data_IF_916624653263
#
_entry.id   IF_916624653263
#
_cell.length_a   1.000
_cell.length_b   1.000
_cell.length_c   1.000
_cell.angle_alpha   90.00
_cell.angle_beta   90.00
_cell.angle_gamma   90.00
#
_symmetry.space_group_name_H-M   'P 1'
#
loop_
_entity.id
_entity.type
_entity.pdbx_description
1 polymer ?
#
# COMPACT_ATOMS: atom_id res chain seq x y z
N UNK A 1 -18.01 -13.44 20.91
CA UNK A 1 -17.09 -12.81 21.73
C UNK A 1 -16.99 -11.66 21.09
N UNK A 2 -16.78 -11.58 19.24
CA UNK A 2 -16.43 -10.41 18.81
C UNK A 2 -17.89 -9.39 18.72
N UNK A 3 -18.87 -9.20 19.16
CA UNK A 3 -19.98 -8.82 19.46
C UNK A 3 -19.75 -7.09 19.01
N UNK A 4 -19.31 -7.07 20.58
CA UNK A 4 -18.92 -5.45 20.77
C UNK A 4 -17.86 -4.54 19.36
N UNK A 5 -17.03 -5.62 18.75
CA UNK A 5 -16.10 -5.04 17.63
C UNK A 5 -17.33 -4.57 16.79
N UNK A 6 -18.06 -5.59 16.76
CA UNK A 6 -19.19 -5.25 15.01
C UNK A 6 -19.50 -4.23 15.41
N UNK A 7 -20.32 -4.20 16.74
CA UNK A 7 -21.65 -3.19 17.22
C UNK A 7 -20.56 -1.88 17.53
N UNK A 8 -19.46 -1.64 17.16
CA UNK A 8 -18.43 -0.50 16.90
C UNK A 8 -18.36 -0.21 15.75
N UNK A 9 -17.49 -1.12 15.40
CA UNK A 9 -17.88 -0.56 13.72
C UNK A 9 -19.47 -0.47 13.09
N UNK A 10 -19.89 -0.79 13.23
CA UNK A 10 -21.34 -0.76 12.85
C UNK A 10 -21.98 0.90 13.16
N UNK A 11 -21.75 1.13 14.53
CA UNK A 11 -21.92 2.83 14.77
C UNK A 11 -20.99 3.53 14.12
N UNK A 12 -19.58 3.47 14.01
CA UNK A 12 -18.65 4.60 13.38
C UNK A 12 -18.78 4.14 11.83
N UNK A 13 -19.49 3.47 10.68
CA UNK A 13 -19.83 3.55 9.93
C UNK A 13 -21.33 3.74 9.60
N UNK A 14 -22.33 4.07 10.60
CA UNK A 14 -23.04 4.49 10.44
C UNK A 14 -23.29 6.42 10.97
N UNK A 15 -22.41 6.84 11.99
CA UNK A 15 -21.67 8.19 12.05
C UNK A 15 -21.37 8.94 10.78
N UNK A 16 -21.19 8.16 9.53
CA UNK A 16 -20.63 8.67 8.54
C UNK A 16 -21.41 9.18 7.66
N UNK A 17 -22.84 8.35 7.56
CA UNK A 17 -24.31 9.06 7.20
C UNK A 17 -24.65 10.43 7.57
N UNK A 18 -24.18 10.76 8.92
CA UNK A 18 -24.61 12.35 9.77
C UNK A 18 -23.99 13.25 8.78
N UNK A 19 -22.79 13.01 8.37
CA UNK A 19 -22.12 13.41 7.65
C UNK A 19 -22.88 13.99 6.46
N UNK A 20 -23.22 12.94 5.44
CA UNK A 20 -23.64 12.62 3.97
C UNK A 20 -25.03 13.11 4.20
N UNK A 21 -25.45 13.42 4.74
CA UNK A 21 -26.75 14.11 5.33
C UNK A 21 -26.80 15.81 5.07
N UNK A 22 -25.71 16.14 5.53
CA UNK A 22 -25.17 17.51 5.59
C UNK A 22 -24.59 17.92 4.46
N UNK A 23 -24.14 17.37 3.64
CA UNK A 23 -23.33 17.33 2.48
C UNK A 23 -24.06 17.72 1.31
N UNK A 24 -23.90 19.16 0.65
CA UNK A 24 -24.58 19.68 -0.01
C UNK A 24 -23.58 20.01 -1.49
N UNK A 25 -24.10 18.75 -2.15
CA UNK A 25 -23.05 18.57 -3.61
C UNK A 25 -23.87 19.81 -4.93
N UNK A 26 -22.60 21.01 -4.65
CA UNK A 26 -22.47 21.86 -5.89
C UNK A 26 -23.06 20.94 -7.00
N UNK A 27 -24.19 21.52 -7.97
CA UNK A 27 -24.65 20.53 -9.09
C UNK A 27 -23.77 21.75 -9.89
N UNK A 28 -22.38 20.64 -10.67
CA UNK A 28 -21.64 21.34 -11.57
C UNK A 28 -22.65 21.24 -12.96
N UNK A 29 -22.72 23.01 -13.54
CA UNK A 29 -24.06 23.11 -14.79
C UNK A 29 -23.17 23.41 -15.80
N UNK A 30 -21.59 22.83 -15.73
CA UNK A 30 -20.77 23.12 -16.85
C UNK A 30 -20.87 21.56 -17.39
N UNK A 31 -21.91 21.25 -18.56
CA UNK A 31 -21.59 20.34 -19.66
C UNK A 31 -20.02 20.75 -20.79
N UNK A 32 -19.03 20.73 -19.57
CA UNK A 32 -17.64 20.50 -20.31
C UNK A 32 -17.77 19.26 -21.57
N UNK A 33 -17.19 20.04 -22.78
CA UNK A 33 -17.40 18.93 -23.79
C UNK A 33 -16.36 17.87 -23.46
N UNK A 34 -16.67 16.72 -23.02
CA UNK A 34 -16.06 15.61 -22.86
C UNK A 34 -14.66 15.52 -24.23
N UNK A 35 -14.29 16.30 -24.34
CA UNK A 35 -12.82 15.54 -24.82
C UNK A 35 -12.43 14.34 -24.54
N UNK A 36 -12.08 13.19 -25.32
CA UNK A 36 -11.49 12.08 -25.55
C UNK A 36 -10.21 12.21 -25.03
N UNK A 37 -10.16 11.86 -23.55
CA UNK A 37 -8.88 11.92 -22.96
C UNK A 37 -7.76 10.87 -23.31
N UNK A 38 -6.65 11.09 -23.27
CA UNK A 38 -5.60 9.51 -23.39
C UNK A 38 -5.75 8.25 -23.22
N UNK A 39 -5.63 6.93 -24.11
CA UNK A 39 -6.08 5.88 -23.79
C UNK A 39 -5.47 5.42 -22.17
N UNK A 40 -5.94 4.80 -21.73
CA UNK A 40 -5.10 3.45 -20.39
C UNK A 40 -3.56 3.36 -20.81
N UNK A 41 -3.56 2.82 -22.45
CA UNK A 41 -2.09 2.47 -23.16
C UNK A 41 -1.05 3.83 -22.87
N UNK A 42 -1.62 4.71 -23.63
CA UNK A 42 -1.15 5.91 -23.66
C UNK A 42 -0.85 6.38 -22.33
N UNK A 43 -1.84 6.49 -21.18
CA UNK A 43 -1.52 6.49 -19.70
C UNK A 43 -0.39 5.78 -19.23
N UNK A 44 0.07 4.37 -19.41
CA UNK A 44 0.85 3.26 -18.43
C UNK A 44 2.39 3.79 -19.08
N UNK A 45 2.02 4.13 -20.55
CA UNK A 45 3.16 3.82 -21.04
C UNK A 45 4.05 5.71 -20.81
N UNK A 46 3.53 6.28 -19.97
CA UNK A 46 4.42 7.26 -19.35
C UNK A 46 4.75 6.91 -17.81
N UNK A 47 6.53 7.07 -17.71
CA UNK A 47 7.32 6.56 -16.97
C UNK A 47 6.77 7.39 -15.69
N UNK A 48 5.99 8.26 -15.47
CA UNK A 48 5.78 9.09 -14.09
C UNK A 48 4.47 8.00 -14.00
N UNK A 49 3.50 7.68 -14.57
CA UNK A 49 2.24 6.98 -14.81
C UNK A 49 2.35 5.50 -14.04
N UNK A 50 3.09 4.93 -14.91
CA UNK A 50 3.92 3.32 -14.39
C UNK A 50 4.39 3.70 -13.02
N UNK A 51 4.98 4.66 -13.04
CA UNK A 51 5.96 4.39 -11.35
C UNK A 51 5.12 4.65 -10.34
N UNK A 52 4.13 5.07 -10.61
CA UNK A 52 2.79 5.72 -9.16
C UNK A 52 2.17 4.08 -9.80
N UNK A 53 1.48 3.70 -10.54
CA UNK A 53 0.96 2.43 -10.27
C UNK A 53 1.77 1.32 -10.08
N UNK A 54 2.52 1.00 -10.19
CA UNK A 54 3.51 0.09 -9.87
C UNK A 54 3.95 0.46 -8.26
N UNK A 55 4.31 1.33 -7.78
CA UNK A 55 4.33 1.38 -6.88
C UNK A 55 3.38 1.27 -5.80
N UNK A 56 2.85 1.89 -6.05
CA UNK A 56 0.99 1.70 -5.20
C UNK A 56 0.79 0.26 -5.06
N UNK A 57 0.97 -0.29 -5.92
CA UNK A 57 0.24 -1.82 -6.24
C UNK A 57 0.41 -2.92 -5.71
N UNK A 58 2.01 -2.33 -5.98
CA UNK A 58 3.59 -3.58 -4.75
C UNK A 58 3.43 -2.98 -3.70
N UNK A 59 3.46 -1.96 -3.35
CA UNK A 59 3.28 -1.70 -1.84
C UNK A 59 2.57 -2.36 -0.87
N UNK A 60 1.21 -2.16 -1.59
CA UNK A 60 -0.32 -3.08 -1.24
C UNK A 60 -0.13 -5.02 -1.26
N UNK A 61 0.70 -4.93 -2.46
CA UNK A 61 1.06 -6.56 -2.36
C UNK A 61 1.55 -7.01 -1.73
N UNK A 62 2.97 -6.58 -1.07
CA UNK A 62 3.98 -6.72 -0.36
C UNK A 62 3.33 -6.89 1.44
N UNK A 63 2.87 -5.85 1.65
CA UNK A 63 2.13 -5.71 2.69
C UNK A 63 1.14 -6.68 2.80
N UNK A 64 -0.20 -7.11 1.78
CA UNK A 64 -1.41 -8.01 2.02
C UNK A 64 -0.84 -9.36 2.05
N UNK A 65 0.18 -9.38 1.60
CA UNK A 65 1.22 -10.78 1.48
C UNK A 65 1.38 -11.33 2.64
N UNK A 66 2.58 -10.56 3.47
CA UNK A 66 3.17 -10.49 4.87
C UNK A 66 2.36 -10.93 6.60
N UNK A 67 1.41 -9.51 5.95
CA UNK A 67 0.39 -9.16 6.87
C UNK A 67 -1.09 -10.40 7.11
N UNK A 68 -1.35 -11.03 6.17
CA UNK A 68 -2.33 -11.65 6.05
C UNK A 68 -1.43 -12.99 6.71
N UNK A 69 -0.30 -13.68 6.39
CA UNK A 69 0.60 -14.61 6.75
C UNK A 69 1.27 -14.31 8.54
N UNK A 70 0.76 -13.34 8.84
CA UNK A 70 1.87 -13.18 10.03
C UNK A 70 0.87 -13.83 11.41
N UNK A 71 -0.60 -13.57 11.33
CA UNK A 71 -0.97 -14.39 12.38
C UNK A 71 -0.85 -16.01 12.42
N UNK A 72 -0.92 -16.46 11.38
CA UNK A 72 -0.69 -18.35 11.13
C UNK A 72 0.68 -18.03 11.82
N UNK A 73 2.14 -17.18 11.11
CA UNK A 73 3.29 -17.54 11.63
C UNK A 73 3.42 -17.73 13.18
N UNK A 74 2.53 -16.37 13.53
CA UNK A 74 3.27 -16.51 14.90
C UNK A 74 2.12 -17.65 16.22
N UNK A 75 1.15 -17.26 15.82
CA UNK A 75 0.50 -18.17 16.65
C UNK A 75 0.47 -19.80 16.28
N UNK A 76 0.26 -20.05 15.01
CA UNK A 76 0.40 -21.34 15.12
C UNK A 76 1.35 -22.23 14.42
N UNK A 77 2.38 -21.55 13.70
CA UNK A 77 4.11 -22.08 13.54
C UNK A 77 4.77 -21.99 14.69
N UNK A 78 4.78 -20.87 15.13
CA UNK A 78 5.71 -20.28 16.22
C UNK A 78 5.38 -20.43 17.68
N UNK A 79 3.71 -20.89 18.09
CA UNK A 79 3.30 -20.92 19.52
C UNK A 79 3.09 -19.36 20.16
N UNK A 80 3.29 -18.62 19.35
CA UNK A 80 3.01 -17.34 20.17
C UNK A 80 1.66 -17.03 20.70
N UNK A 81 1.34 -16.39 21.60
CA UNK A 81 0.01 -16.01 22.63
C UNK A 81 -1.03 -15.33 21.24
N UNK A 82 -1.93 -15.25 21.60
CA UNK A 82 -2.79 -14.28 20.83
C UNK A 82 -2.84 -13.08 21.21
N UNK A 83 -2.40 -12.79 22.36
CA UNK A 83 -2.52 -11.41 22.62
C UNK A 83 -0.97 -10.84 22.50
N UNK A 84 -0.07 -11.20 22.05
CA UNK A 84 0.97 -10.99 21.21
C UNK A 84 0.78 -10.60 19.84
N UNK A 85 0.28 -11.75 19.35
CA UNK A 85 -0.07 -12.03 17.81
C UNK A 85 -0.81 -9.87 17.80
N UNK A 86 -1.97 -10.02 18.49
CA UNK A 86 -3.11 -8.71 17.83
C UNK A 86 -2.36 -7.40 18.78
N UNK A 87 -1.33 -7.62 19.45
CA UNK A 87 -0.03 -6.22 19.88
C UNK A 87 0.49 -5.85 18.89
N UNK A 88 1.54 -7.21 17.88
CA UNK A 88 2.49 -6.92 16.81
C UNK A 88 1.50 -6.41 15.55
N UNK A 89 -0.01 -6.95 15.37
CA UNK A 89 -0.72 -6.32 14.55
C UNK A 89 -1.36 -5.03 14.63
N UNK A 90 -1.97 -4.75 15.67
CA UNK A 90 -2.42 -3.41 15.97
C UNK A 90 -1.23 -2.22 15.64
N UNK A 91 0.21 -2.53 16.29
CA UNK A 91 1.12 -1.78 15.89
C UNK A 91 1.28 -1.40 14.63
N UNK A 92 0.82 -2.70 13.84
CA UNK A 92 1.72 -2.41 12.47
C UNK A 92 0.94 -1.75 11.36
N UNK A 93 -0.71 -1.84 12.07
CA UNK A 93 -1.75 -1.11 11.80
C UNK A 93 -1.42 0.84 11.87
N UNK A 94 -1.08 1.29 13.09
CA UNK A 94 -0.61 2.39 13.58
C UNK A 94 0.54 3.07 12.21
N UNK A 95 1.25 2.04 12.48
CA UNK A 95 2.50 2.45 11.65
C UNK A 95 1.42 2.80 9.82
N UNK A 96 1.02 2.07 9.62
CA UNK A 96 0.68 2.11 8.21
C UNK A 96 0.02 3.38 8.23
N UNK A 97 -0.80 3.81 9.25
CA UNK A 97 -2.02 5.24 8.69
C UNK A 97 -1.11 6.20 9.89
N UNK A 98 -0.30 6.48 10.53
CA UNK A 98 0.14 7.41 11.73
C UNK A 98 1.14 8.24 10.83
N UNK A 99 2.18 7.65 10.24
CA UNK A 99 2.78 8.56 9.39
C UNK A 99 2.51 9.32 8.13
N UNK A 100 1.22 9.09 7.46
CA UNK A 100 -0.04 9.66 6.69
C UNK A 100 0.16 11.45 7.27
N UNK A 101 0.66 11.25 8.39
CA UNK A 101 -0.12 13.01 8.91
C UNK A 101 1.39 13.82 8.21
N UNK A 102 2.68 12.84 8.25
CA UNK A 102 3.71 14.21 7.63
C UNK A 102 4.38 13.18 6.28
N UNK A 103 4.06 12.16 5.82
CA UNK A 103 4.40 11.92 4.58
C UNK A 103 4.01 12.92 3.57
N UNK A 104 3.07 13.57 3.20
CA UNK A 104 2.66 14.44 2.31
C UNK A 104 3.67 15.69 2.07
N UNK A 105 3.81 15.76 3.43
CA UNK A 105 5.09 16.94 3.54
C UNK A 105 6.36 16.87 3.61
N UNK A 106 6.49 15.57 3.73
CA UNK A 106 8.19 15.17 3.03
C UNK A 106 8.11 15.10 1.92
N UNK A 107 6.85 14.38 0.81
CA UNK A 107 6.93 14.27 -0.33
C UNK A 107 7.06 15.69 -0.37
N UNK A 108 6.62 16.77 -0.33
CA UNK A 108 6.60 18.10 -1.09
C UNK A 108 8.19 18.94 -1.19
N UNK A 109 9.02 18.12 0.54
CA UNK A 109 10.15 18.74 0.56
C UNK A 109 11.38 17.98 -0.26
N UNK A 110 11.27 16.30 -0.25
CA UNK A 110 12.00 15.55 -1.05
C UNK A 110 11.87 15.15 -2.32
N UNK A 111 10.16 15.16 -2.83
CA UNK A 111 9.91 14.59 -3.77
C UNK A 111 9.58 12.63 -4.34
N UNK A 112 8.43 12.73 -4.98
CA UNK A 112 7.98 11.12 -4.72
C UNK A 112 8.81 10.54 -4.90
N UNK A 113 9.70 10.46 -5.76
CA UNK A 113 11.14 9.16 -6.06
C UNK A 113 11.71 8.89 -4.49
N UNK A 114 12.36 10.13 -3.81
CA UNK A 114 12.98 9.83 -2.89
C UNK A 114 12.29 8.95 -1.49
N UNK A 115 11.05 9.31 -1.41
CA UNK A 115 10.17 9.02 -0.25
C UNK A 115 9.62 7.10 -0.71
N UNK A 116 9.34 6.80 -2.08
CA UNK A 116 9.49 5.70 -2.55
C UNK A 116 11.22 4.26 -2.32
N UNK A 117 11.66 5.59 -3.00
CA UNK A 117 13.36 4.59 -2.19
C UNK A 117 13.27 4.23 -0.56
N UNK A 118 13.22 5.44 0.21
CA UNK A 118 12.70 5.03 1.76
C UNK A 118 11.36 3.93 2.28
N UNK A 119 10.74 4.13 1.29
CA UNK A 119 9.48 2.64 1.50
C UNK A 119 10.16 1.31 1.13
N UNK A 120 10.94 1.28 -0.42
CA UNK A 120 11.85 0.15 -0.30
C UNK A 120 12.85 -0.03 1.17
N UNK A 121 13.22 0.92 1.15
CA UNK A 121 14.42 0.76 1.97
C UNK A 121 13.89 -0.15 3.77
N UNK A 122 12.42 0.41 3.90
CA UNK A 122 11.92 -0.31 5.00
C UNK A 122 11.59 -1.69 4.65
N UNK A 123 10.99 -1.84 3.72
CA UNK A 123 10.67 -3.42 3.17
C UNK A 123 12.05 -4.08 3.06
N UNK A 124 13.36 -3.28 2.75
CA UNK A 124 14.33 -4.70 2.92
C UNK A 124 14.48 -4.93 4.40
N UNK A 125 14.28 -3.84 5.18
CA UNK A 125 14.21 -4.20 6.84
C UNK A 125 13.64 -5.26 7.22
N UNK A 126 12.53 -4.99 6.71
CA UNK A 126 11.36 -6.37 7.15
C UNK A 126 11.91 -7.64 6.45
N UNK A 127 12.55 -7.72 5.48
CA UNK A 127 13.06 -8.52 5.24
C UNK A 127 14.32 -9.13 5.87
N UNK A 128 14.75 -8.24 6.41
CA UNK A 128 16.44 -8.40 6.94
C UNK A 128 15.87 -9.15 8.37
N UNK A 129 15.31 -8.11 9.04
CA UNK A 129 14.64 -9.17 10.11
C UNK A 129 13.78 -9.99 10.55
N UNK A 130 13.11 -10.57 9.18
CA UNK A 130 12.55 -12.16 9.10
C UNK A 130 13.70 -12.87 9.14
N UNK A 131 15.03 -12.83 8.69
CA UNK A 131 16.11 -13.79 8.64
C UNK A 131 16.76 -13.94 10.50
N UNK A 132 16.66 -13.17 11.59
CA UNK A 132 16.65 -13.10 12.51
C UNK A 132 15.66 -13.87 13.44
N UNK A 133 15.83 -14.59 14.87
CA UNK A 133 15.12 -15.37 15.82
C UNK A 133 13.69 -14.98 15.21
N UNK A 134 13.05 -15.58 15.46
CA UNK A 134 11.65 -15.63 15.01
C UNK A 134 10.73 -15.34 16.72
N UNK A 135 10.63 -14.24 17.16
CA UNK A 135 10.41 -13.85 18.72
C UNK A 135 9.80 -12.55 18.37
N UNK A 136 8.82 -12.52 19.18
CA UNK A 136 7.61 -11.53 19.05
C UNK A 136 8.32 -10.36 18.79
N UNK A 137 9.50 -9.97 19.53
CA UNK A 137 10.50 -8.59 19.31
C UNK A 137 10.88 -8.61 17.22
N UNK A 138 11.15 -9.41 17.40
CA UNK A 138 11.41 -9.60 15.82
C UNK A 138 10.22 -9.21 14.65
N UNK A 139 9.08 -9.96 14.57
CA UNK A 139 7.99 -9.57 14.35
C UNK A 139 7.84 -8.01 14.34
N UNK A 140 7.32 -7.98 15.74
CA UNK A 140 7.03 -6.51 15.73
C UNK A 140 7.81 -4.92 15.15
N UNK A 141 9.06 -5.22 14.85
CA UNK A 141 10.20 -4.50 14.15
C UNK A 141 9.82 -4.59 12.94
N UNK A 142 9.54 -5.90 11.82
CA UNK A 142 9.64 -6.11 11.32
C UNK A 142 8.06 -5.47 10.49
N UNK A 143 7.06 -6.04 10.77
CA UNK A 143 5.85 -5.57 11.28
C UNK A 143 5.55 -3.72 11.10
N UNK A 144 6.25 -3.34 11.76
CA UNK A 144 6.58 -1.87 12.02
C UNK A 144 6.97 -1.23 10.71
N UNK A 145 8.34 -1.59 10.30
CA UNK A 145 8.99 -1.60 8.87
C UNK A 145 8.30 -1.69 7.75
N UNK A 146 7.03 -3.05 7.75
CA UNK A 146 6.70 -3.50 6.77
C UNK A 146 5.23 -2.10 6.67
N UNK A 147 4.61 -1.49 7.53
CA UNK A 147 3.72 -0.27 7.77
C UNK A 147 4.08 0.90 7.60
N UNK A 148 5.31 1.02 7.40
CA UNK A 148 6.03 2.46 7.55
C UNK A 148 6.32 2.54 5.71
N UNK A 149 6.84 1.39 5.37
CA UNK A 149 7.40 1.01 3.60
C UNK A 149 6.19 1.23 2.99
N UNK A 150 5.03 0.88 3.44
CA UNK A 150 3.58 0.59 2.69
C UNK A 150 2.79 2.12 2.46
N UNK A 151 3.38 2.87 3.72
CA UNK A 151 2.74 4.27 3.86
C UNK A 151 3.59 5.20 3.08
N UNK A 152 5.14 4.75 2.89
CA UNK A 152 5.60 5.99 1.95
C UNK A 152 5.22 5.56 0.47
N UNK A 153 5.36 4.07 -0.17
CA UNK A 153 5.19 3.68 -1.50
C UNK A 153 3.67 3.58 -2.01
N UNK A 154 2.71 3.77 -1.25
CA UNK A 154 1.48 3.74 -1.76
C UNK A 154 1.25 5.16 -1.36
N UNK A 155 1.33 5.76 -0.49
CA UNK A 155 0.87 7.65 -0.76
C UNK A 155 2.16 8.31 -1.49
N UNK A 156 3.06 8.04 -1.73
CA UNK A 156 3.50 8.29 -2.61
C UNK A 156 3.40 8.14 -4.27
N UNK A 157 2.87 7.09 -4.43
CA UNK A 157 2.20 6.25 -5.53
C UNK A 157 0.67 7.26 -5.96
N UNK A 158 0.03 7.04 -5.26
CA UNK A 158 -1.44 7.66 -4.95
C UNK A 158 -1.37 9.12 -5.58
N UNK A 159 -0.40 9.77 -4.68
CA UNK A 159 -0.19 11.30 -5.12
C UNK A 159 0.52 11.41 -6.67
N UNK A 160 1.50 10.77 -7.22
CA UNK A 160 2.12 11.07 -8.07
C UNK A 160 1.37 10.61 -9.23
N UNK A 161 0.05 9.42 -9.07
CA UNK A 161 -0.67 8.94 -10.18
C UNK A 161 -1.66 10.77 -10.56
N UNK A 162 -2.35 11.82 -9.42
CA UNK A 162 -2.70 12.83 -9.87
C UNK A 162 -2.27 13.62 -10.41
N UNK A 163 -0.93 13.78 -10.33
CA UNK A 163 0.16 14.64 -11.27
C UNK A 163 0.23 13.97 -12.49
N UNK A 164 -0.23 13.02 -12.93
CA UNK A 164 0.24 12.09 -14.35
C UNK A 164 -1.12 12.61 -15.21
N UNK A 165 -2.30 12.75 -15.00
CA UNK A 165 -3.47 12.35 -15.73
C UNK A 165 -3.97 13.81 -15.64
N UNK A 166 -5.22 14.18 -16.73
CA UNK A 166 -5.65 15.16 -17.06
C UNK A 166 -7.18 15.32 -16.04
N UNK A 167 -7.76 16.19 -16.16
CA UNK A 167 -9.30 16.11 -15.29
C UNK A 167 -10.48 15.33 -15.90
N UNK A 168 -10.44 15.36 -17.38
CA UNK A 168 -10.87 14.46 -18.68
C UNK A 168 -10.97 13.00 -18.27
N UNK A 169 -9.66 12.60 -17.90
CA UNK A 169 -9.40 11.22 -17.73
C UNK A 169 -9.23 11.13 -16.13
N UNK A 170 -9.47 11.79 -15.02
CA UNK A 170 -9.68 11.64 -13.82
C UNK A 170 -9.83 10.11 -13.12
N UNK A 171 -11.03 10.10 -13.40
CA UNK A 171 -11.75 8.64 -13.12
C UNK A 171 -11.45 7.15 -14.05
N UNK A 172 -11.35 7.53 -15.36
CA UNK A 172 -10.80 6.23 -16.11
C UNK A 172 -9.14 5.87 -14.99
N UNK A 173 -8.45 6.97 -14.93
CA UNK A 173 -7.13 6.94 -14.26
C UNK A 173 -6.73 6.03 -13.09
N UNK A 174 -7.80 6.67 -12.34
CA UNK A 174 -8.18 6.61 -11.07
C UNK A 174 -8.76 4.97 -11.10
N UNK A 175 -10.20 4.43 -11.39
CA UNK A 175 -10.41 3.54 -11.57
C UNK A 175 -9.86 2.55 -12.06
N UNK A 176 -8.55 2.64 -13.29
CA UNK A 176 -7.99 1.40 -13.24
C UNK A 176 -6.82 1.39 -12.54
N UNK A 177 -5.94 2.20 -11.82
CA UNK A 177 -5.25 2.07 -10.67
C UNK A 177 -5.82 1.02 -9.59
N UNK A 178 -7.15 1.51 -8.90
CA UNK A 178 -7.84 0.94 -7.92
C UNK A 178 -7.94 -0.72 -8.69
N UNK A 179 -8.10 -0.24 -9.87
CA UNK A 179 -8.78 -1.89 -10.48
C UNK A 179 -7.29 -3.07 -10.05
N UNK A 180 -6.32 -2.41 -10.87
CA UNK A 180 -4.95 -2.96 -10.63
C UNK A 180 -4.43 -3.41 -8.86
N UNK A 181 -4.32 -2.16 -8.23
CA UNK A 181 -4.03 -2.52 -6.89
C UNK A 181 -4.79 -3.28 -5.81
N UNK A 182 -6.19 -3.58 -6.29
CA UNK A 182 -6.81 -4.07 -5.23
C UNK A 182 -7.05 -5.87 -6.06
N UNK A 183 -6.89 -5.70 -7.19
CA UNK A 183 -6.64 -6.84 -7.85
C UNK A 183 -5.44 -7.80 -7.35
N UNK A 184 -4.21 -7.35 -7.49
CA UNK A 184 -2.88 -7.74 -6.93
C UNK A 184 -2.99 -7.89 -5.68
N UNK A 185 -3.69 -6.80 -4.50
CA UNK A 185 -4.06 -7.10 -3.26
C UNK A 185 -4.38 -8.43 -2.72
N UNK A 186 -6.00 -8.70 -3.12
CA UNK A 186 -6.85 -9.74 -3.07
C UNK A 186 -5.85 -10.74 -3.30
N UNK A 187 -5.21 -11.15 -4.50
CA UNK A 187 -4.18 -12.10 -5.30
C UNK A 187 -3.63 -12.90 -3.86
N UNK A 188 -2.39 -11.42 -3.82
CA UNK A 188 -1.24 -11.56 -2.29
C UNK A 188 -2.09 -12.12 -1.43
N UNK A 189 -3.09 -11.48 -0.89
CA UNK A 189 -3.85 -12.07 0.34
C UNK A 189 -3.99 -13.48 0.60
N UNK A 190 -5.00 -14.28 -0.97
CA UNK A 190 -5.74 -14.74 -1.14
C UNK A 190 -4.26 -16.28 -0.66
N UNK A 191 -3.46 -15.91 -1.41
CA UNK A 191 -2.51 -16.95 -1.74
C UNK A 191 -1.08 -17.00 -0.21
N UNK A 192 -1.57 -15.91 0.03
CA UNK A 192 -0.69 -15.66 1.83
C UNK A 192 -0.61 -17.33 2.59
N UNK A 193 -2.05 -17.51 3.03
CA UNK A 193 -1.84 -18.55 3.90
C UNK A 193 -1.37 -20.25 3.10
N UNK A 194 -1.73 -20.41 1.72
CA UNK A 194 -1.27 -21.21 0.55
C UNK A 194 0.47 -21.16 1.04
N UNK A 195 0.97 -20.12 0.41
CA UNK A 195 2.34 -20.46 0.21
C UNK A 195 2.97 -20.35 1.18
N UNK A 196 2.60 -19.75 2.53
CA UNK A 196 2.92 -20.28 4.20
C UNK A 196 3.17 -21.90 4.45
N UNK A 197 1.61 -22.57 3.98
CA UNK A 197 1.57 -23.58 4.46
C UNK A 197 2.69 -24.52 3.76
N UNK A 198 3.80 -24.17 2.72
CA UNK A 198 4.40 -25.25 1.58
C UNK A 198 5.82 -24.93 2.10
N UNK A 199 5.88 -23.51 2.86
CA UNK A 199 7.01 -22.47 3.06
C UNK A 199 7.53 -22.11 4.48
N UNK A 200 8.38 -21.16 5.06
CA UNK A 200 8.80 -20.90 6.13
C UNK A 200 8.21 -19.44 6.15
N UNK A 201 8.18 -18.42 7.12
CA UNK A 201 8.60 -16.81 7.01
C UNK A 201 8.98 -16.52 6.39
N UNK A 202 10.60 -16.87 6.53
CA UNK A 202 11.96 -16.34 5.97
C UNK A 202 11.80 -16.01 4.36
N UNK A 203 11.11 -17.48 3.99
CA UNK A 203 10.77 -17.61 2.54
C UNK A 203 9.67 -16.75 1.72
N UNK A 204 8.49 -16.29 2.93
CA UNK A 204 7.37 -15.56 1.99
C UNK A 204 8.49 -14.02 1.90
N UNK A 205 9.33 -13.93 2.95
CA UNK A 205 9.62 -12.57 3.11
C UNK A 205 11.02 -12.22 1.55
N UNK A 206 11.48 -13.25 1.13
CA UNK A 206 12.57 -13.62 0.23
C UNK A 206 11.83 -13.06 -0.92
N UNK A 207 10.27 -13.98 -0.82
CA UNK A 207 9.35 -14.04 -2.19
C UNK A 207 8.88 -12.48 -2.85
N UNK A 208 9.35 -11.59 -2.21
CA UNK A 208 9.32 -9.96 -2.02
C UNK A 208 10.02 -9.24 -2.68
N UNK A 209 10.59 -9.96 -2.89
CA UNK A 209 12.52 -8.96 -3.25
C UNK A 209 11.72 -8.92 -4.75
N UNK A 210 11.35 -9.48 -5.82
CA UNK A 210 11.00 -9.33 -7.16
C UNK A 210 10.29 -8.04 -7.21
N UNK A 211 9.48 -7.74 -6.07
CA UNK A 211 8.67 -6.86 -6.33
C UNK A 211 9.57 -5.81 -5.98
N UNK A 212 10.31 -5.30 -4.86
CA UNK A 212 10.86 -4.34 -4.65
C UNK A 212 12.13 -3.93 -5.49
N UNK A 213 12.66 -5.04 -6.86
CA UNK A 213 13.26 -4.88 -7.81
C UNK A 213 12.84 -3.98 -8.79
N UNK A 214 11.50 -4.25 -8.94
CA UNK A 214 10.50 -3.70 -10.19
C UNK A 214 10.05 -2.23 -9.74
N UNK A 215 9.77 -1.99 -8.44
CA UNK A 215 9.97 -0.74 -7.97
C UNK A 215 11.15 0.31 -8.25
N UNK A 216 11.87 -0.34 -7.93
CA UNK A 216 13.64 0.16 -7.78
C UNK A 216 13.70 0.70 -8.94
N UNK A 217 13.01 0.07 -10.37
CA UNK A 217 13.58 0.04 -11.32
C UNK A 217 12.78 0.63 -12.21
N UNK A 218 11.28 0.73 -12.32
CA UNK A 218 10.24 1.56 -12.62
C UNK A 218 10.54 3.29 -12.12
N UNK A 219 11.03 3.11 -10.97
CA UNK A 219 11.16 4.39 -10.25
C UNK A 219 12.76 5.21 -10.93
N UNK A 220 14.06 4.16 -11.08
CA UNK A 220 15.18 5.08 -11.73
C UNK A 220 14.58 5.16 -13.23
N UNK A 221 13.81 4.45 -13.56
CA UNK A 221 13.81 5.04 -15.26
C UNK A 221 12.87 6.33 -15.50
N UNK A 222 11.94 6.23 -14.51
CA UNK A 222 11.04 7.56 -14.41
C UNK A 222 11.81 8.74 -14.43
N UNK A 223 12.70 8.84 -13.39
CA UNK A 223 13.58 9.95 -13.46
C UNK A 223 14.87 9.61 -13.87
N UNK A 224 15.35 8.71 -14.73
CA UNK A 224 16.29 9.27 -15.33
C UNK A 224 15.93 10.13 -17.28
N UNK A 225 14.38 9.53 -17.45
CA UNK A 225 13.26 10.51 -18.81
C UNK A 225 13.12 11.92 -18.00
N UNK A 226 12.56 11.99 -16.84
CA UNK A 226 12.30 13.18 -16.82
C UNK A 226 13.53 14.52 -16.30
N UNK A 227 14.80 13.68 -16.30
CA UNK A 227 15.88 14.67 -15.89
C UNK A 227 16.20 14.73 -17.76
N UNK A 228 16.15 14.57 -18.80
CA UNK A 228 16.02 15.06 -20.09
C UNK A 228 15.36 15.48 -20.82
N UNK A 229 14.11 15.89 -20.01
CA UNK A 229 13.27 17.09 -20.47
C UNK A 229 13.21 18.59 -19.82
#
# INVERSE_FOLDING_TARGET
LYVGSYLCLSLLTLSSIIFLVFYNEKKVTEKKKISRGRSILELISQPRFLQALVSSSFAYAVMSFLMTATPISMHINDNMSLNSTSFVIQLHIISMFLPALVTGNLIKKFGHSKIMYCGVLFFIITIFLSYLDQTVTNYLFSLIFLGLGWNFLFISGTSLLVLNYREEERFRAQGFNDFIVFSIQATASLTAGVVLSYTSWKTMNMLCIPFLIIIIFTTLRADRLSRKV
#
